data_IF_895558980174
#
_entry.id   IF_895558980174
#
_cell.length_a   1.000
_cell.length_b   1.000
_cell.length_c   1.000
_cell.angle_alpha   90.00
_cell.angle_beta   90.00
_cell.angle_gamma   90.00
#
_symmetry.space_group_name_H-M   'P 1'
#
loop_
_entity.id
_entity.type
_entity.pdbx_description
1 polymer ?
#
# COMPACT_ATOMS: atom_id res chain seq x y z
N UNK A 1 -16.01 -53.47 4.36
CA UNK A 1 -16.94 -52.48 4.12
C UNK A 1 -17.59 -51.15 5.51
N UNK A 2 -15.77 -50.79 5.54
CA UNK A 2 -15.85 -49.54 6.04
C UNK A 2 -14.80 -48.58 5.70
N UNK A 3 -15.29 -47.73 4.50
CA UNK A 3 -15.09 -46.78 3.40
C UNK A 3 -16.03 -45.52 3.51
N UNK A 4 -16.30 -44.80 4.47
CA UNK A 4 -17.02 -43.96 4.41
C UNK A 4 -17.27 -43.46 5.63
N UNK A 5 -15.58 -42.34 5.88
CA UNK A 5 -16.42 -40.80 6.79
C UNK A 5 -14.93 -40.55 7.48
N UNK A 6 -14.39 -39.97 6.45
CA UNK A 6 -12.99 -39.10 6.68
C UNK A 6 -12.22 -38.22 5.41
N UNK A 7 -13.57 -37.39 4.90
CA UNK A 7 -13.16 -36.04 5.05
C UNK A 7 -14.55 -34.99 4.73
N UNK A 8 -14.55 -34.01 5.85
CA UNK A 8 -14.20 -32.98 5.21
C UNK A 8 -13.84 -32.04 5.84
N UNK A 9 -12.39 -31.42 6.35
CA UNK A 9 -12.01 -30.55 6.81
C UNK A 9 -10.40 -30.45 6.07
N UNK A 10 -10.28 -30.55 5.00
CA UNK A 10 -9.23 -30.04 3.90
C UNK A 10 -10.28 -28.83 3.76
N UNK A 11 -9.46 -27.78 3.82
CA UNK A 11 -9.54 -26.59 3.44
C UNK A 11 -9.40 -25.96 2.13
N UNK A 12 -10.13 -25.94 0.99
CA UNK A 12 -9.95 -26.16 -0.30
C UNK A 12 -8.63 -25.28 -0.47
N UNK A 13 -7.96 -26.64 -1.10
CA UNK A 13 -6.05 -25.73 -1.25
C UNK A 13 -6.48 -24.64 -2.11
N UNK A 14 -7.55 -24.83 -2.70
CA UNK A 14 -7.65 -23.47 -4.23
C UNK A 14 -7.58 -22.09 -3.28
N UNK A 15 -7.81 -22.15 -1.87
CA UNK A 15 -7.50 -20.81 -1.00
C UNK A 15 -5.98 -20.19 -0.88
N UNK A 16 -5.32 -21.46 -1.48
CA UNK A 16 -3.52 -21.19 -1.08
C UNK A 16 -2.62 -21.07 -2.50
N UNK A 17 -3.84 -21.19 -3.52
CA UNK A 17 -3.23 -20.64 -4.31
C UNK A 17 -3.66 -18.85 -4.15
N UNK A 18 -2.55 -18.35 -3.64
CA UNK A 18 -2.18 -16.76 -3.32
C UNK A 18 -1.98 -15.77 -4.40
N UNK A 19 -3.38 -15.09 -4.41
CA UNK A 19 -3.87 -14.39 -5.48
C UNK A 19 -2.57 -13.34 -4.69
N UNK A 20 -1.44 -12.98 -4.83
CA UNK A 20 -0.61 -11.93 -4.21
C UNK A 20 -1.30 -10.57 -4.34
N UNK A 21 -1.39 -10.17 -3.21
CA UNK A 21 -2.65 -9.09 -3.38
C UNK A 21 -2.15 -7.68 -4.16
N UNK A 22 -2.44 -7.10 -5.56
CA UNK A 22 -1.90 -6.27 -5.79
C UNK A 22 -2.12 -4.89 -5.44
N UNK A 23 -1.54 -3.96 -6.15
CA UNK A 23 -2.05 -2.23 -5.32
C UNK A 23 -3.48 -2.54 -6.57
N UNK A 24 -3.85 -2.81 -7.57
CA UNK A 24 -5.25 -2.79 -8.05
C UNK A 24 -6.07 -3.88 -7.33
N UNK A 25 -5.85 -4.99 -6.52
CA UNK A 25 -6.99 -5.36 -5.71
C UNK A 25 -7.37 -4.30 -4.64
N UNK A 26 -6.36 -3.39 -4.06
CA UNK A 26 -6.11 -2.76 -2.41
C UNK A 26 -7.18 -1.86 -3.15
N UNK A 27 -6.78 -0.60 -4.07
CA UNK A 27 -6.75 0.42 -4.50
C UNK A 27 -7.94 0.60 -5.06
N UNK A 28 -9.25 2.15 -4.97
CA UNK A 28 -9.83 2.30 -6.17
C UNK A 28 -9.79 4.00 -6.33
N UNK A 29 -10.24 4.71 -7.01
CA UNK A 29 -10.12 5.93 -7.41
C UNK A 29 -10.04 6.60 -6.28
N UNK A 30 -10.82 6.82 -5.00
CA UNK A 30 -10.96 7.55 -3.99
C UNK A 30 -9.83 6.93 -3.03
N UNK A 31 -8.92 6.43 -2.62
CA UNK A 31 -7.84 6.21 -2.19
C UNK A 31 -6.53 6.26 -2.87
N UNK A 32 -6.47 7.11 -4.17
CA UNK A 32 -5.88 7.87 -5.01
C UNK A 32 -5.72 9.52 -4.62
N UNK A 33 -4.25 9.72 -4.60
CA UNK A 33 -3.95 11.55 -4.97
C UNK A 33 -3.34 11.58 -5.51
N UNK A 34 -3.57 12.18 -6.97
CA UNK A 34 -2.69 12.32 -8.13
C UNK A 34 -1.82 13.48 -8.20
N UNK A 35 -1.72 14.27 -7.08
CA UNK A 35 -1.50 15.60 -6.81
C UNK A 35 -0.92 15.91 -5.27
N UNK A 36 -0.20 15.26 -5.03
CA UNK A 36 -0.15 15.87 -2.96
C UNK A 36 0.53 16.91 -2.98
N UNK A 37 -0.31 17.80 -1.98
CA UNK A 37 0.36 18.79 -1.78
C UNK A 37 1.23 19.13 -0.47
N UNK A 38 1.72 17.59 0.10
CA UNK A 38 2.81 18.08 0.87
C UNK A 38 4.30 17.33 0.24
N UNK A 39 5.41 18.29 1.17
CA UNK A 39 6.17 18.40 0.50
C UNK A 39 7.70 17.71 1.69
N UNK A 40 7.28 17.45 2.63
CA UNK A 40 7.42 16.70 3.86
C UNK A 40 6.96 15.51 4.28
N UNK A 41 7.74 14.40 5.01
CA UNK A 41 7.47 13.45 4.97
C UNK A 41 5.94 13.11 6.14
N UNK A 42 6.16 13.30 6.91
CA UNK A 42 5.27 13.21 8.22
C UNK A 42 4.04 14.29 7.60
N UNK A 43 3.67 15.24 6.94
CA UNK A 43 2.68 15.83 6.09
C UNK A 43 2.35 14.39 5.08
N UNK A 44 3.01 14.25 4.24
CA UNK A 44 2.46 13.35 3.00
C UNK A 44 1.89 11.63 3.59
N UNK A 45 2.95 11.59 4.74
CA UNK A 45 1.76 10.69 5.49
C UNK A 45 0.45 10.65 6.59
N UNK A 46 0.47 12.06 6.48
CA UNK A 46 -0.83 12.28 7.42
C UNK A 46 -2.20 12.42 6.02
N UNK A 47 -1.40 13.43 4.97
CA UNK A 47 -2.27 13.45 4.10
C UNK A 47 -2.84 12.17 3.35
N UNK A 48 -2.41 10.73 3.07
CA UNK A 48 -2.94 9.78 2.69
C UNK A 48 -3.47 8.87 3.53
N UNK A 49 -3.01 8.90 5.20
CA UNK A 49 -3.69 8.34 6.14
C UNK A 49 -5.50 9.22 5.89
N UNK A 50 -5.59 10.54 5.83
CA UNK A 50 -6.90 11.57 5.95
C UNK A 50 -7.23 10.90 4.08
N UNK A 51 -6.93 10.87 3.70
CA UNK A 51 -7.16 10.10 2.00
C UNK A 51 -8.27 8.94 2.66
N UNK A 52 -7.77 7.87 3.57
CA UNK A 52 -8.03 6.49 3.34
C UNK A 52 -9.63 6.75 4.97
N UNK A 53 -9.24 7.84 5.78
CA UNK A 53 -10.61 8.69 6.04
C UNK A 53 -11.96 9.05 5.21
N UNK A 54 -11.62 9.90 4.18
CA UNK A 54 -12.49 10.30 3.80
C UNK A 54 -12.81 9.47 2.61
N UNK A 55 -12.13 8.38 2.24
CA UNK A 55 -12.88 7.28 1.34
C UNK A 55 -13.50 5.99 2.26
N UNK A 56 -14.04 6.57 3.75
CA UNK A 56 -14.12 5.02 4.62
C UNK A 56 -13.40 3.55 5.19
N UNK A 57 -12.21 3.82 4.37
CA UNK A 57 -11.74 3.11 4.29
C UNK A 57 -10.93 2.77 6.23
N UNK A 58 -10.71 3.95 7.05
CA UNK A 58 -10.38 3.82 8.31
C UNK A 58 -11.39 5.14 8.76
N UNK A 59 -12.01 4.81 10.15
CA UNK A 59 -12.85 5.25 10.97
C UNK A 59 -12.13 6.97 11.31
N UNK A 60 -12.55 7.72 11.66
CA UNK A 60 -12.20 8.93 11.54
C UNK A 60 -11.42 9.23 13.37
N UNK A 61 -12.16 9.05 14.14
CA UNK A 61 -11.87 8.82 15.36
C UNK A 61 -10.46 7.76 15.91
N UNK A 62 -9.90 6.79 14.55
CA UNK A 62 -8.71 5.78 14.74
C UNK A 62 -7.32 6.67 13.61
N UNK A 63 -7.58 7.82 13.25
CA UNK A 63 -6.98 8.26 12.27
C UNK A 63 -5.77 8.43 13.37
N UNK A 64 -5.44 9.05 14.23
CA UNK A 64 -4.43 9.48 15.38
C UNK A 64 -3.73 8.36 15.92
N UNK A 65 -4.45 7.37 16.03
CA UNK A 65 -3.57 5.91 16.36
C UNK A 65 -3.02 5.23 15.04
N UNK A 66 -3.33 5.31 14.02
CA UNK A 66 -2.61 4.91 12.82
C UNK A 66 -1.66 5.55 12.78
N UNK A 67 -1.77 6.76 12.73
CA UNK A 67 -0.53 7.74 12.34
C UNK A 67 0.15 7.96 12.95
N UNK A 68 0.40 7.19 14.57
CA UNK A 68 0.87 6.73 15.57
C UNK A 68 2.23 5.86 15.32
N UNK A 69 1.29 5.00 14.94
CA UNK A 69 1.69 3.28 14.46
C UNK A 69 2.49 3.81 13.60
N UNK A 70 1.83 4.05 12.30
CA UNK A 70 3.01 4.56 11.17
C UNK A 70 3.95 5.36 11.38
N UNK A 71 4.43 6.09 12.32
CA UNK A 71 5.43 7.11 12.62
C UNK A 71 6.52 6.49 13.68
N UNK A 72 5.63 5.59 14.77
CA UNK A 72 7.07 4.36 15.07
C UNK A 72 7.81 3.84 14.07
N UNK A 73 6.50 3.22 13.23
CA UNK A 73 7.42 2.22 12.33
C UNK A 73 8.73 2.87 11.67
N UNK A 74 8.50 4.48 10.79
CA UNK A 74 9.08 4.95 10.04
C UNK A 74 10.26 5.66 11.08
N UNK A 75 10.56 5.73 12.10
CA UNK A 75 10.96 6.16 12.59
C UNK A 75 12.46 5.74 13.03
N UNK A 76 11.93 4.06 12.94
CA UNK A 76 13.12 2.75 13.35
C UNK A 76 13.65 2.71 12.06
N UNK A 77 13.40 3.51 10.79
CA UNK A 77 14.29 2.91 9.26
C UNK A 77 13.24 3.70 8.19
N UNK A 78 13.69 4.78 7.48
CA UNK A 78 12.97 5.64 6.33
C UNK A 78 12.25 4.03 5.73
N UNK A 79 11.31 3.73 5.41
CA UNK A 79 10.75 3.32 3.90
C UNK A 79 10.79 4.07 2.53
N UNK A 80 11.06 4.79 2.70
CA UNK A 80 12.17 5.67 1.70
C UNK A 80 13.16 5.05 0.68
N UNK A 81 12.70 3.85 0.15
CA UNK A 81 13.37 2.36 -0.78
C UNK A 81 14.61 3.01 -1.46
N UNK A 82 14.26 4.47 -2.20
CA UNK A 82 15.13 4.68 -3.59
C UNK A 82 14.16 4.92 -4.61
N UNK A 83 15.00 5.05 -5.44
CA UNK A 83 14.03 5.70 -7.00
C UNK A 83 12.61 6.17 -6.56
N UNK A 84 12.74 7.76 -5.62
CA UNK A 84 11.69 8.00 -5.95
C UNK A 84 10.74 7.17 -5.16
N UNK A 85 10.47 6.34 -4.65
CA UNK A 85 9.67 5.22 -3.86
C UNK A 85 9.85 5.66 -1.96
N UNK A 86 8.63 5.64 -1.44
CA UNK A 86 8.34 5.46 -0.51
C UNK A 86 7.08 4.23 0.27
N UNK A 87 7.17 3.33 1.00
CA UNK A 87 6.09 2.33 1.50
C UNK A 87 5.66 2.11 3.17
N UNK A 88 5.45 3.57 3.31
CA UNK A 88 5.16 3.46 4.87
C UNK A 88 3.90 2.90 5.41
N UNK A 89 4.24 1.90 6.35
CA UNK A 89 3.23 0.83 6.65
C UNK A 89 3.28 1.00 7.95
N UNK A 90 2.11 0.42 8.73
CA UNK A 90 2.04 -0.24 10.06
C UNK A 90 1.02 -1.48 9.90
N UNK A 91 0.99 -2.28 11.50
CA UNK A 91 0.09 -2.87 11.55
C UNK A 91 -0.64 -2.28 12.89
N UNK A 92 -2.01 -2.80 12.99
CA UNK A 92 -3.05 -1.85 13.53
C UNK A 92 -3.89 -2.86 14.01
N UNK A 93 -4.62 -2.54 14.86
CA UNK A 93 -5.89 -3.58 15.53
C UNK A 93 -7.08 -2.23 15.29
N UNK A 94 -7.24 -1.61 14.65
CA UNK A 94 -7.87 -0.50 14.42
C UNK A 94 -8.24 -1.20 12.29
N UNK A 95 -7.89 -1.75 11.96
CA UNK A 95 -8.61 -2.55 10.76
C UNK A 95 -7.81 -4.10 10.62
N UNK A 96 -9.59 -4.11 10.19
CA UNK A 96 -9.95 -6.03 10.27
C UNK A 96 -9.38 -6.48 8.91
N UNK A 97 -9.26 -5.22 7.84
CA UNK A 97 -8.28 -6.16 6.36
C UNK A 97 -8.04 -4.87 6.38
N UNK A 98 -6.81 -5.47 5.23
CA UNK A 98 -5.42 -4.73 4.45
C UNK A 98 -5.89 -3.18 3.84
N UNK A 99 -5.88 -2.05 4.56
CA UNK A 99 -6.23 -1.05 3.66
C UNK A 99 -4.69 -0.38 3.00
N UNK A 100 -4.88 0.16 2.11
CA UNK A 100 -4.18 1.04 1.29
C UNK A 100 -4.40 2.67 0.61
N UNK A 101 -3.55 2.89 0.19
CA UNK A 101 -3.26 4.60 0.17
C UNK A 101 -2.39 5.05 -0.95
N UNK A 102 -2.80 5.53 -2.23
CA UNK A 102 -1.29 6.08 -3.03
C UNK A 102 -1.67 7.62 -3.65
N UNK A 103 -0.23 8.31 -3.37
CA UNK A 103 -0.19 9.11 -3.47
C UNK A 103 1.31 9.61 -4.19
N UNK A 104 0.87 10.58 -5.25
CA UNK A 104 1.98 10.80 -6.75
C UNK A 104 2.30 12.51 -6.11
N UNK A 105 3.60 12.75 -5.80
CA UNK A 105 3.95 13.75 -5.72
C UNK A 105 4.54 14.57 -7.22
N UNK A 106 3.95 15.68 -7.54
CA UNK A 106 4.63 16.23 -8.55
C UNK A 106 6.12 16.94 -8.20
N UNK A 107 6.61 17.77 -7.15
CA UNK A 107 7.75 18.16 -6.63
C UNK A 107 8.42 16.99 -5.75
N UNK A 108 8.00 16.63 -5.57
CA UNK A 108 8.80 15.58 -4.80
C UNK A 108 8.47 15.92 -2.95
N UNK A 109 8.44 14.77 -2.27
CA UNK A 109 8.60 14.76 -1.09
C UNK A 109 9.86 14.38 -0.12
N UNK A 110 10.61 14.97 0.72
CA UNK A 110 11.60 15.22 1.56
C UNK A 110 11.51 14.12 2.52
N UNK A 111 11.78 12.95 2.40
CA UNK A 111 11.29 11.55 3.19
C UNK A 111 12.54 10.77 3.53
N UNK A 112 13.66 11.90 3.38
CA UNK A 112 14.63 11.22 4.26
C UNK A 112 15.16 9.52 3.67
N UNK A 113 14.87 9.77 2.39
CA UNK A 113 14.62 7.85 1.26
C UNK A 113 16.35 7.78 1.78
N UNK A 114 16.68 6.25 1.54
CA UNK A 114 17.89 5.57 1.62
C UNK A 114 18.96 6.04 0.74
N UNK A 115 18.43 6.64 -0.24
CA UNK A 115 19.33 7.54 -1.14
C UNK A 115 19.26 8.65 -1.42
N UNK A 116 18.87 9.23 -0.27
CA UNK A 116 18.78 10.98 -0.02
C UNK A 116 18.24 11.45 -1.12
N UNK A 117 17.71 10.90 -2.10
CA UNK A 117 16.63 11.74 -3.10
C UNK A 117 14.85 12.21 -2.49
N UNK A 118 14.35 12.94 -3.31
CA UNK A 118 13.21 13.09 -2.86
C UNK A 118 12.08 11.98 -3.66
N UNK A 119 11.22 11.64 -3.05
CA UNK A 119 10.34 10.92 -3.34
C UNK A 119 8.97 11.00 -3.98
N UNK A 120 8.76 10.49 -5.12
CA UNK A 120 7.39 10.81 -6.03
C UNK A 120 6.08 10.18 -5.68
N UNK A 121 6.91 8.84 -5.84
CA UNK A 121 5.03 7.37 -5.19
C UNK A 121 5.38 6.98 -3.95
N UNK A 122 4.30 7.14 -3.66
CA UNK A 122 4.09 6.53 -1.93
C UNK A 122 2.94 5.87 -1.98
N UNK A 123 3.22 5.03 -1.11
CA UNK A 123 2.30 3.77 -0.69
C UNK A 123 2.30 3.63 0.39
N UNK A 124 1.10 4.05 0.86
CA UNK A 124 0.68 3.69 2.60
C UNK A 124 -0.12 3.01 2.71
N UNK A 125 0.52 1.69 3.57
CA UNK A 125 -0.47 0.44 3.78
C UNK A 125 -0.72 -0.22 5.47
N UNK A 126 -1.58 -0.38 5.92
CA UNK A 126 -2.32 -0.77 6.71
C UNK A 126 -2.71 -1.72 7.19
N UNK A 127 -1.81 -3.00 8.11
CA UNK A 127 -2.01 -4.55 8.12
C UNK A 127 -2.96 -4.41 9.35
N UNK A 128 -4.33 -5.72 9.22
CA UNK A 128 -4.50 -6.25 10.51
C UNK A 128 -2.96 -6.07 11.09
N UNK A 129 -2.81 -5.85 12.97
CA UNK A 129 -1.88 -6.53 13.46
C UNK A 129 -0.91 -8.11 13.44
N UNK A 130 -2.43 -9.18 13.12
CA UNK A 130 -2.30 -10.07 13.40
C UNK A 130 -1.85 -10.89 11.93
N UNK A 131 -1.61 -10.29 11.25
CA UNK A 131 -1.65 -10.38 9.57
C UNK A 131 0.06 -9.67 8.73
N UNK A 132 0.40 -9.09 9.88
CA UNK A 132 1.88 -8.79 9.47
C UNK A 132 2.54 -9.16 8.48
N UNK A 133 3.18 -10.70 9.18
CA UNK A 133 3.57 -11.72 8.71
C UNK A 133 3.21 -12.25 7.22
N UNK A 134 2.06 -12.46 6.93
CA UNK A 134 1.25 -12.43 6.05
C UNK A 134 1.17 -11.76 4.97
N UNK A 135 1.34 -10.26 5.09
CA UNK A 135 1.64 -9.06 3.93
C UNK A 135 2.93 -8.53 3.62
N UNK A 136 4.44 -9.14 4.53
CA UNK A 136 5.53 -9.26 3.98
C UNK A 136 5.64 -9.23 2.51
N UNK A 137 4.98 -10.37 1.61
CA UNK A 137 5.27 -10.72 0.85
C UNK A 137 4.44 -9.46 -0.53
N UNK A 138 3.37 -9.24 -0.22
CA UNK A 138 2.85 -8.27 -0.46
C UNK A 138 3.61 -7.07 -0.85
N UNK A 139 4.01 -6.29 0.44
CA UNK A 139 4.72 -5.19 0.45
C UNK A 139 6.45 -5.30 0.04
N UNK A 140 7.23 -6.45 -0.68
CA UNK A 140 7.58 -6.81 -1.41
C UNK A 140 7.51 -6.73 -2.85
N UNK A 141 6.20 -7.48 -3.39
CA UNK A 141 5.82 -7.40 -4.58
C UNK A 141 5.73 -5.46 -4.74
N UNK A 142 4.83 -5.22 -3.79
CA UNK A 142 4.86 -3.45 -4.24
C UNK A 142 5.70 -2.78 -4.51
N UNK A 143 6.84 -3.15 -3.76
CA UNK A 143 8.56 -2.04 -3.52
C UNK A 143 8.89 -3.46 -5.54
N UNK A 144 8.72 -4.24 -5.67
CA UNK A 144 9.48 -4.97 -6.79
C UNK A 144 8.51 -4.22 -8.51
N UNK A 145 7.23 -3.98 -8.17
CA UNK A 145 6.14 -3.12 -9.10
C UNK A 145 6.89 -1.79 -9.24
N UNK A 146 7.18 -1.19 -8.02
CA UNK A 146 7.25 0.39 -8.30
C UNK A 146 8.99 1.02 -8.95
N UNK A 147 9.60 -0.46 -8.44
CA UNK A 147 10.81 -0.23 -8.90
C UNK A 147 11.04 -0.47 -10.62
N UNK A 148 9.98 -1.07 -11.44
CA UNK A 148 9.83 -0.71 -12.74
C UNK A 148 10.12 0.53 -13.42
N UNK A 149 10.97 0.60 -14.12
CA UNK A 149 11.37 2.29 -14.51
C UNK A 149 10.14 2.92 -15.72
N UNK A 150 9.39 1.62 -16.37
CA UNK A 150 8.22 1.77 -17.50
C UNK A 150 7.43 2.27 -16.52
N UNK A 151 6.80 1.65 -15.37
CA UNK A 151 5.64 1.47 -14.42
C UNK A 151 5.74 3.11 -13.59
N UNK A 152 7.08 3.61 -13.53
CA UNK A 152 7.22 4.53 -12.71
C UNK A 152 6.97 5.98 -13.77
N UNK A 153 7.53 5.49 -15.04
CA UNK A 153 7.14 6.62 -16.29
C UNK A 153 5.21 6.89 -16.81
N UNK A 154 4.63 5.54 -16.23
CA UNK A 154 3.48 5.12 -16.60
C UNK A 154 2.75 6.56 -15.59
N UNK A 155 3.07 5.80 -14.40
CA UNK A 155 2.60 6.21 -13.67
C UNK A 155 3.02 8.27 -13.30
N UNK A 156 4.09 8.96 -13.60
CA UNK A 156 4.09 10.09 -13.77
C UNK A 156 3.45 10.78 -14.84
N UNK A 157 3.33 10.11 -16.02
CA UNK A 157 2.37 10.43 -17.00
C UNK A 157 0.70 10.43 -16.83
N UNK A 158 0.13 9.57 -15.97
CA UNK A 158 -0.86 9.75 -16.11
C UNK A 158 -2.03 10.70 -15.30
N UNK A 159 -3.39 11.17 -16.19
CA UNK A 159 -3.89 12.80 -15.67
C UNK A 159 -3.94 12.64 -14.89
N UNK A 160 -4.51 11.56 -14.53
CA UNK A 160 -5.72 11.49 -12.76
C UNK A 160 -6.08 10.47 -12.07
N UNK A 161 -6.73 10.16 -11.14
CA UNK A 161 -7.39 8.92 -10.45
C UNK A 161 -6.89 7.37 -10.93
N UNK A 162 -8.35 8.07 -12.32
CA UNK A 162 -8.46 6.58 -13.16
C UNK A 162 -7.49 6.28 -13.89
N UNK A 163 -6.55 7.11 -14.57
CA UNK A 163 -5.37 7.15 -15.23
C UNK A 163 -4.29 6.30 -14.23
N UNK A 164 -4.05 6.35 -13.06
CA UNK A 164 -3.39 5.85 -12.18
C UNK A 164 -3.82 4.62 -11.84
N UNK A 165 -4.90 4.26 -11.65
CA UNK A 165 -5.37 2.63 -11.41
C UNK A 165 -5.50 2.15 -12.70
N UNK A 166 -6.00 2.68 -13.60
CA UNK A 166 -5.07 1.68 -15.01
C UNK A 166 -4.02 1.07 -15.29
N UNK A 167 -3.12 1.93 -14.36
CA UNK A 167 -1.62 1.44 -14.79
C UNK A 167 -1.12 0.06 -13.76
N UNK A 168 -2.05 0.42 -12.69
CA UNK A 168 -1.91 -0.91 -11.46
C UNK A 168 -2.56 -1.75 -12.50
N UNK A 169 -3.92 -1.77 -12.92
CA UNK A 169 -4.47 -2.99 -13.58
C UNK A 169 -3.73 -3.23 -14.82
N UNK A 170 -3.60 -2.70 -15.43
CA UNK A 170 -2.82 -2.91 -16.75
C UNK A 170 -1.54 -4.04 -16.32
N UNK A 171 -0.91 -3.23 -15.76
CA UNK A 171 0.24 -4.22 -15.30
C UNK A 171 0.57 -5.10 -14.49
N UNK A 172 -0.81 -5.62 -13.53
CA UNK A 172 -0.48 -6.40 -12.70
C UNK A 172 -0.56 -7.70 -12.65
N UNK A 173 0.17 -8.50 -12.52
CA UNK A 173 0.36 -10.18 -13.18
C UNK A 173 -0.26 -10.59 -13.22
N UNK A 174 -0.94 -11.21 -14.20
CA UNK A 174 -2.37 -12.06 -14.22
C UNK A 174 -1.66 -13.42 -14.30
N UNK A 175 -2.07 -13.93 -12.77
CA UNK A 175 -1.82 -14.96 -12.18
C UNK A 175 -2.64 -15.71 -12.57
#
# INVERSE_FOLDING_TARGET
MWWGFLAPWIPSLAKWTGNLMTLANLLSESQIVPSMASEERWEAIAELVDCLVKSGKIEAEDRDDILHSIRQREETMSTGIGFGIAIPHASSEKVSEVVAAFGRSVKGVQFDSLDGAPVFFIVLFVVPKDQFQTHLRTLAAIAKFLNDKTVRDELGSAANEEGILRVFESRSPHG
#
